data_IF_485022680941
#
_entry.id   IF_485022680941
#
_cell.length_a   1.000
_cell.length_b   1.000
_cell.length_c   1.000
_cell.angle_alpha   90.00
_cell.angle_beta   90.00
_cell.angle_gamma   90.00
#
_symmetry.space_group_name_H-M   'P 1'
#
loop_
_entity.id
_entity.type
_entity.pdbx_description
1 polymer ?
#
# COMPACT_ATOMS: atom_id res chain seq x y z
N UNK A 1 -4.53 -8.43 2.42
CA UNK A 1 -3.33 -9.57 2.47
C UNK A 1 -3.45 -10.18 3.62
N UNK A 2 -4.29 -11.18 3.82
CA UNK A 2 -4.65 -12.04 5.16
C UNK A 2 -3.16 -12.77 5.10
N UNK A 3 -2.61 -13.53 4.56
CA UNK A 3 -1.39 -14.45 4.88
C UNK A 3 0.35 -14.14 4.21
N UNK A 4 1.09 -13.23 5.16
CA UNK A 4 2.27 -12.97 4.98
C UNK A 4 3.03 -14.21 4.20
N UNK A 5 3.22 -15.23 4.96
CA UNK A 5 4.01 -16.16 4.59
C UNK A 5 3.75 -16.43 2.69
N UNK A 6 2.62 -17.27 2.50
CA UNK A 6 2.14 -16.78 1.03
C UNK A 6 2.69 -15.51 0.11
N UNK A 7 2.73 -14.24 0.63
CA UNK A 7 2.85 -13.35 0.14
C UNK A 7 4.72 -13.18 -0.42
N UNK A 8 5.07 -13.83 0.75
CA UNK A 8 6.90 -13.98 0.35
C UNK A 8 6.92 -14.73 -0.51
N UNK A 9 6.46 -16.13 -0.74
CA UNK A 9 7.00 -17.25 -1.71
C UNK A 9 6.23 -16.47 -3.23
N UNK A 10 5.04 -15.99 -3.56
CA UNK A 10 4.61 -15.39 -4.18
C UNK A 10 6.02 -14.23 -4.62
N UNK A 11 6.44 -12.96 -4.38
CA UNK A 11 7.83 -12.45 -4.02
C UNK A 11 9.01 -12.70 -4.32
N UNK A 12 9.27 -13.95 -4.24
CA UNK A 12 10.77 -14.83 -4.17
C UNK A 12 10.24 -15.15 -5.76
N UNK A 13 9.13 -15.56 -6.12
CA UNK A 13 8.97 -16.07 -7.42
C UNK A 13 9.73 -15.29 -8.76
N UNK A 14 9.08 -13.57 -8.35
CA UNK A 14 9.30 -12.69 -9.45
C UNK A 14 11.08 -12.67 -9.43
N UNK A 15 11.55 -13.09 -8.54
CA UNK A 15 13.06 -12.62 -8.61
C UNK A 15 13.89 -13.27 -9.88
N UNK A 16 13.42 -14.54 -10.48
CA UNK A 16 13.84 -15.02 -11.93
C UNK A 16 13.32 -14.03 -13.41
N UNK A 17 12.53 -12.81 -12.85
CA UNK A 17 12.16 -11.58 -13.66
C UNK A 17 13.31 -10.88 -13.17
N UNK A 18 14.41 -10.69 -12.48
CA UNK A 18 15.44 -9.68 -12.01
C UNK A 18 14.32 -8.49 -11.67
N UNK A 19 13.36 -8.55 -11.36
CA UNK A 19 12.40 -7.49 -10.37
C UNK A 19 12.87 -7.40 -9.20
N UNK A 20 13.15 -5.75 -8.68
CA UNK A 20 13.79 -5.30 -7.81
C UNK A 20 12.84 -4.46 -6.62
N UNK A 21 11.62 -4.33 -7.57
CA UNK A 21 10.39 -3.24 -6.84
C UNK A 21 8.92 -3.20 -6.89
N UNK A 22 8.26 -3.70 -6.25
CA UNK A 22 6.59 -3.68 -6.73
C UNK A 22 6.54 -2.38 -5.94
N UNK A 23 5.19 -2.05 -6.57
CA UNK A 23 4.24 -0.63 -6.21
C UNK A 23 3.00 -1.33 -6.10
N UNK A 24 2.94 -1.32 -4.13
CA UNK A 24 1.46 -1.66 -3.86
C UNK A 24 0.24 -0.47 -4.36
N UNK A 25 -0.75 -1.22 -5.33
CA UNK A 25 -1.98 0.05 -5.21
C UNK A 25 -2.64 0.36 -4.47
N UNK A 26 -2.88 -0.47 -3.20
CA UNK A 26 -3.58 -0.99 -1.97
C UNK A 26 -3.85 0.86 -1.72
N UNK A 27 -4.64 1.55 -2.07
CA UNK A 27 -5.12 3.03 -1.46
C UNK A 27 -4.96 2.80 0.76
N UNK A 28 -5.44 3.88 0.97
CA UNK A 28 -5.88 4.36 1.98
C UNK A 28 -7.39 3.79 2.62
N UNK A 29 -7.81 3.51 3.14
CA UNK A 29 -9.22 2.70 3.60
C UNK A 29 -9.39 1.72 2.94
N UNK A 30 -8.56 0.73 1.97
CA UNK A 30 -9.00 -0.20 0.68
C UNK A 30 -8.67 -1.25 1.51
N UNK A 31 -8.11 -1.28 2.54
CA UNK A 31 -7.62 -2.92 3.46
C UNK A 31 -5.72 -2.58 3.21
N UNK A 32 -4.83 -1.55 3.21
CA UNK A 32 -3.96 -1.76 3.30
C UNK A 32 -3.41 -1.58 4.47
N UNK A 33 -2.21 -2.56 4.77
CA UNK A 33 -1.26 -2.78 5.62
C UNK A 33 0.11 -2.64 5.27
N UNK A 34 0.70 -1.55 5.41
CA UNK A 34 2.00 -0.96 6.06
C UNK A 34 3.05 -1.91 7.05
N UNK A 35 2.66 -2.56 7.88
CA UNK A 35 3.21 -3.39 8.69
C UNK A 35 3.85 -4.57 8.02
N UNK A 36 2.35 -5.41 7.48
CA UNK A 36 2.89 -6.86 6.55
C UNK A 36 3.18 -6.33 5.41
N UNK A 37 3.25 -5.16 4.78
CA UNK A 37 3.88 -4.62 3.26
C UNK A 37 5.50 -4.76 3.67
N UNK A 38 5.84 -4.23 5.22
CA UNK A 38 7.04 -3.99 5.18
C UNK A 38 8.12 -5.09 5.68
N UNK A 39 6.95 -6.05 6.10
CA UNK A 39 7.60 -7.53 6.68
C UNK A 39 8.40 -7.94 5.47
N UNK A 40 7.12 -8.32 4.58
CA UNK A 40 7.37 -8.63 3.16
C UNK A 40 9.00 -8.24 2.54
N UNK A 41 8.84 -7.12 2.72
CA UNK A 41 10.13 -6.39 2.28
C UNK A 41 11.06 -6.79 2.86
N UNK A 42 11.48 -6.87 4.18
CA UNK A 42 12.45 -7.40 5.15
C UNK A 42 12.49 -8.80 4.70
N UNK A 43 11.79 -9.56 4.65
CA UNK A 43 12.41 -10.93 4.43
C UNK A 43 12.16 -11.61 2.95
N UNK A 44 12.02 -11.06 1.93
CA UNK A 44 12.38 -10.95 0.54
C UNK A 44 13.59 -10.26 0.24
N UNK A 45 14.00 -8.91 0.38
CA UNK A 45 14.94 -8.05 -0.19
C UNK A 45 14.09 -7.02 -0.75
N UNK A 46 13.23 -6.91 -1.19
CA UNK A 46 12.05 -6.27 -2.12
C UNK A 46 12.35 -4.92 -1.91
N UNK A 47 12.22 -4.13 -2.80
CA UNK A 47 11.63 -2.68 -2.10
C UNK A 47 9.79 -2.54 -2.48
N UNK A 48 9.10 -1.85 -1.84
CA UNK A 48 7.75 -2.10 -2.07
C UNK A 48 7.48 -0.36 -1.67
N UNK A 49 7.27 0.00 -2.96
CA UNK A 49 6.47 1.48 -2.83
C UNK A 49 5.38 1.38 -2.83
N UNK A 50 5.01 1.78 -1.47
CA UNK A 50 3.07 1.83 -1.22
C UNK A 50 2.66 3.29 -1.75
N UNK A 51 1.60 3.40 -2.46
CA UNK A 51 0.44 4.06 -3.19
C UNK A 51 -0.56 4.88 -1.31
N UNK A 52 -0.50 6.29 -1.81
CA UNK A 52 -2.07 7.11 -1.12
C UNK A 52 -2.68 7.47 -1.89
N UNK A 53 -3.83 8.08 -1.48
CA UNK A 53 -4.85 8.84 -1.99
C UNK A 53 -6.00 7.64 -1.53
N UNK A 54 -7.66 7.50 -2.53
CA UNK A 54 -8.82 7.31 -1.97
C UNK A 54 -8.95 6.67 -3.46
N UNK A 55 -9.78 5.22 -3.50
CA UNK A 55 -10.01 4.84 -4.79
C UNK A 55 -11.22 4.57 -5.03
N UNK A 56 -12.35 4.42 -4.48
CA UNK A 56 -13.69 3.89 -4.82
C UNK A 56 -14.23 4.09 -3.36
N UNK A 57 -15.75 5.34 -3.62
CA UNK A 57 -16.59 5.86 -2.88
C UNK A 57 -17.08 4.98 -1.72
N UNK A 58 -17.32 3.57 -2.01
CA UNK A 58 -17.69 2.55 -0.86
C UNK A 58 -16.51 2.41 0.14
N UNK A 59 -15.85 2.90 -0.19
CA UNK A 59 -14.29 2.37 0.98
C UNK A 59 -13.96 4.35 1.50
N UNK A 60 -14.49 5.12 1.08
CA UNK A 60 -14.31 6.66 1.93
C UNK A 60 -14.96 7.01 2.94
N UNK A 61 -14.06 7.72 3.95
CA UNK A 61 -14.69 8.24 5.22
C UNK A 61 -15.22 9.61 4.96
N UNK A 62 -15.99 9.79 6.35
CA UNK A 62 -17.12 11.30 6.47
C UNK A 62 -15.98 12.42 6.50
N UNK A 63 -14.70 12.14 6.31
CA UNK A 63 -13.70 13.51 6.18
C UNK A 63 -13.23 13.64 4.68
N UNK A 64 -13.20 12.48 3.76
CA UNK A 64 -13.02 12.56 2.38
C UNK A 64 -13.78 13.45 1.91
N UNK A 65 -15.36 13.03 2.21
CA UNK A 65 -16.45 13.66 1.71
C UNK A 65 -16.58 15.33 1.82
N UNK A 66 -16.16 15.84 3.21
CA UNK A 66 -16.71 16.89 4.29
C UNK A 66 -15.11 17.93 3.60
N UNK A 67 -13.90 17.61 3.86
CA UNK A 67 -12.64 18.25 3.80
C UNK A 67 -12.61 18.98 2.36
N UNK A 68 -12.29 20.21 2.19
CA UNK A 68 -11.40 20.73 1.50
C UNK A 68 -10.28 20.19 0.74
N UNK A 69 -9.72 20.22 -0.65
CA UNK A 69 -9.20 19.19 -1.90
C UNK A 69 -8.01 19.70 -0.95
N UNK A 70 -7.69 21.14 -0.52
CA UNK A 70 -6.22 21.60 0.32
C UNK A 70 -5.84 20.75 1.68
N UNK A 71 -7.20 20.51 2.22
CA UNK A 71 -7.11 19.54 3.39
C UNK A 71 -6.83 18.21 3.19
N UNK A 72 -7.48 17.59 2.52
CA UNK A 72 -7.73 16.04 2.20
C UNK A 72 -5.98 15.96 1.21
N UNK A 73 -5.25 16.95 0.22
CA UNK A 73 -4.15 17.23 0.11
C UNK A 73 -3.02 16.84 0.77
N UNK A 74 -2.79 17.79 2.06
CA UNK A 74 -1.93 17.78 3.23
C UNK A 74 -2.28 16.22 3.89
N UNK A 75 -3.34 16.04 4.22
CA UNK A 75 -3.37 14.41 5.02
C UNK A 75 -2.47 13.73 3.76
N UNK A 76 -2.45 13.57 2.31
CA UNK A 76 -2.08 12.69 1.58
C UNK A 76 -0.24 12.89 1.84
N UNK A 77 0.01 14.15 2.13
CA UNK A 77 1.07 14.32 2.05
C UNK A 77 1.71 14.17 3.44
N UNK A 78 1.36 14.34 4.34
CA UNK A 78 1.64 13.72 5.86
C UNK A 78 1.33 12.10 6.01
N UNK A 79 1.06 11.43 4.94
CA UNK A 79 0.77 10.06 5.33
C UNK A 79 2.32 9.23 5.22
N UNK A 80 2.03 8.33 5.77
CA UNK A 80 3.00 7.06 6.22
C UNK A 80 4.34 7.57 6.02
#
# INVERSE_FOLDING_TARGET
MDDVHHAVLDVKEIFKFQCQSIADMTSIHYGRDVKKLYEISQQTGIHILCCTGFHEKLFMTDYVVKESVQDLAGRLIDEI
#
